data_IF_755364442854
#
_entry.id   IF_755364442854
#
_cell.length_a   1.000
_cell.length_b   1.000
_cell.length_c   1.000
_cell.angle_alpha   90.00
_cell.angle_beta   90.00
_cell.angle_gamma   90.00
#
_symmetry.space_group_name_H-M   'P 1'
#
loop_
_entity.id
_entity.type
_entity.pdbx_description
1 polymer ?
#
# COMPACT_ATOMS: atom_id res chain seq x y z
N UNK A 1 2.30 -6.50 27.86
CA UNK A 1 2.95 -5.43 28.83
C UNK A 1 3.48 -6.00 29.94
N UNK A 2 4.86 -6.09 30.30
CA UNK A 2 5.36 -6.52 31.46
C UNK A 2 5.14 -5.83 32.23
N UNK A 3 4.58 -6.41 33.61
CA UNK A 3 4.38 -5.57 34.83
C UNK A 3 5.72 -4.95 35.31
N UNK A 4 5.45 -3.50 35.69
CA UNK A 4 6.75 -3.09 36.60
C UNK A 4 7.30 -4.03 37.39
N UNK A 5 6.89 -4.61 38.07
CA UNK A 5 7.32 -5.61 38.98
C UNK A 5 8.27 -6.88 38.26
N UNK A 6 7.79 -7.00 37.05
CA UNK A 6 8.73 -8.21 35.85
C UNK A 6 10.12 -7.33 35.78
N UNK A 7 10.56 -6.01 36.22
CA UNK A 7 11.37 -4.99 35.50
C UNK A 7 12.45 -5.02 37.10
N UNK A 8 11.78 -4.68 38.45
CA UNK A 8 12.28 -5.33 39.63
C UNK A 8 13.62 -6.36 39.69
N UNK A 9 14.65 -6.02 39.62
CA UNK A 9 15.67 -6.96 39.55
C UNK A 9 16.33 -7.31 38.59
N UNK A 10 15.68 -6.99 37.55
CA UNK A 10 16.78 -7.15 36.11
C UNK A 10 18.15 -6.21 36.00
N UNK A 11 18.84 -6.47 35.20
CA UNK A 11 20.06 -5.63 34.78
C UNK A 11 19.71 -4.73 33.94
N UNK A 12 20.59 -3.77 33.84
CA UNK A 12 19.98 -2.56 33.08
C UNK A 12 19.96 -3.18 31.69
N UNK A 13 21.03 -4.03 31.45
CA UNK A 13 21.37 -4.55 29.91
C UNK A 13 20.13 -5.71 29.48
N UNK A 14 19.55 -6.50 30.64
CA UNK A 14 18.39 -6.99 30.26
C UNK A 14 17.23 -6.68 30.10
N UNK A 15 16.74 -5.61 30.35
CA UNK A 15 15.84 -4.85 30.65
C UNK A 15 16.40 -3.96 29.46
N UNK A 16 17.23 -3.64 28.69
CA UNK A 16 17.01 -3.17 27.55
C UNK A 16 16.81 -4.05 26.51
N UNK A 17 17.47 -5.29 26.70
CA UNK A 17 17.00 -6.67 25.55
C UNK A 17 15.19 -6.75 25.81
N UNK A 18 15.15 -6.46 26.63
CA UNK A 18 13.42 -6.69 26.94
C UNK A 18 12.94 -5.94 26.27
N UNK A 19 12.96 -4.52 26.24
CA UNK A 19 12.93 -3.51 24.90
C UNK A 19 12.86 -3.59 23.72
N UNK A 20 14.01 -4.17 23.74
CA UNK A 20 14.67 -4.43 21.71
C UNK A 20 13.39 -5.13 21.49
N UNK A 21 13.52 -6.44 22.16
CA UNK A 21 12.88 -7.37 21.40
C UNK A 21 10.89 -7.05 22.03
N UNK A 22 10.73 -6.32 22.15
CA UNK A 22 9.31 -5.11 21.93
C UNK A 22 8.35 -5.88 23.56
N UNK A 23 8.78 -6.35 24.28
CA UNK A 23 8.37 -7.25 26.13
C UNK A 23 7.36 -6.05 26.70
N UNK A 24 8.42 -4.71 26.36
CA UNK A 24 7.85 -3.79 27.27
C UNK A 24 6.94 -2.64 26.64
N UNK A 25 6.62 -3.27 25.74
CA UNK A 25 5.53 -1.71 25.16
C UNK A 25 4.89 -1.78 23.34
N UNK A 26 4.39 -1.64 23.24
CA UNK A 26 3.52 -1.98 22.21
C UNK A 26 3.20 -0.59 20.98
N UNK A 27 4.32 -0.69 20.22
CA UNK A 27 4.27 0.15 19.15
C UNK A 27 3.53 0.13 17.93
N UNK A 28 3.52 1.17 17.22
CA UNK A 28 2.06 0.79 16.50
C UNK A 28 3.12 1.70 14.89
N UNK A 29 3.19 0.63 13.79
CA UNK A 29 3.40 1.19 12.71
C UNK A 29 2.01 2.01 11.54
N UNK A 30 1.22 2.38 12.45
CA UNK A 30 -0.01 3.44 11.78
C UNK A 30 0.40 4.24 11.23
N UNK A 31 0.15 4.97 9.95
CA UNK A 31 0.71 6.06 9.38
C UNK A 31 1.94 6.22 9.24
N UNK A 32 2.95 5.01 9.61
CA UNK A 32 4.49 5.23 9.28
C UNK A 32 5.06 4.31 8.19
N UNK A 33 5.73 5.09 7.42
CA UNK A 33 6.20 4.00 6.12
C UNK A 33 7.19 2.98 6.83
N UNK A 34 6.60 1.53 6.45
CA UNK A 34 7.85 0.36 6.86
C UNK A 34 8.60 0.16 5.39
N UNK A 35 9.49 -0.26 5.37
CA UNK A 35 10.50 -0.44 4.74
C UNK A 35 10.56 -1.44 3.50
N UNK A 36 10.22 -1.63 2.66
CA UNK A 36 10.42 -3.21 1.62
C UNK A 36 8.03 -3.44 1.40
N UNK A 37 7.78 -2.37 2.52
CA UNK A 37 6.19 -2.46 2.02
C UNK A 37 5.67 -1.50 1.75
N UNK A 38 5.89 -1.29 0.08
CA UNK A 38 6.46 -0.24 -1.06
C UNK A 38 5.60 -0.85 -2.43
N UNK A 39 6.16 -2.29 -2.32
CA UNK A 39 5.91 -2.92 -3.26
C UNK A 39 4.03 -2.90 -3.36
N UNK A 40 3.68 -2.83 -4.65
CA UNK A 40 2.29 -3.42 -5.08
C UNK A 40 2.19 -3.35 -6.90
N UNK A 41 1.15 -3.69 -7.35
CA UNK A 41 0.95 -3.80 -8.85
C UNK A 41 -0.64 -3.92 -9.34
N UNK A 42 -0.66 -3.19 -10.56
CA UNK A 42 -1.97 -2.88 -10.54
C UNK A 42 -2.23 -3.46 -11.99
N UNK A 43 -2.64 -4.26 -12.54
CA UNK A 43 -3.91 -5.20 -13.73
C UNK A 43 -4.40 -4.45 -14.70
N UNK A 44 -4.12 -3.66 -15.55
CA UNK A 44 -4.84 -2.71 -15.90
C UNK A 44 -4.95 -3.64 -17.44
N UNK A 45 -6.61 -4.28 -17.68
CA UNK A 45 -6.85 -4.18 -19.22
C UNK A 45 -7.21 -3.48 -19.50
N UNK A 46 -7.05 -2.70 -20.79
CA UNK A 46 -7.48 -1.81 -21.73
C UNK A 46 -8.96 -2.11 -23.03
N UNK A 47 -10.00 -2.13 -22.44
CA UNK A 47 -10.76 -2.38 -23.20
C UNK A 47 -10.31 -1.87 -24.95
N UNK A 48 -10.07 -2.49 -25.92
CA UNK A 48 -10.20 -2.14 -27.42
C UNK A 48 -10.93 -1.45 -27.86
N UNK A 49 -11.00 -0.23 -28.28
CA UNK A 49 -12.53 1.08 -28.44
C UNK A 49 -12.10 1.21 -29.88
N UNK A 50 -12.93 0.23 -30.26
CA UNK A 50 -13.24 0.68 -32.20
C UNK A 50 -13.90 1.44 -32.59
N UNK A 51 -13.30 2.12 -33.94
CA UNK A 51 -13.84 3.28 -34.25
C UNK A 51 -14.86 3.07 -36.07
N UNK A 52 -15.64 3.72 -35.78
CA UNK A 52 -16.85 3.31 -36.87
C UNK A 52 -16.42 4.39 -37.88
N UNK A 53 -15.48 3.50 -39.29
CA UNK A 53 -15.59 4.63 -40.47
C UNK A 53 -16.49 5.02 -41.64
N UNK A 54 -17.21 3.62 -41.40
CA UNK A 54 -18.61 3.91 -42.80
C UNK A 54 -19.70 4.64 -42.12
N UNK A 55 -20.46 5.28 -43.17
CA UNK A 55 -21.95 5.53 -42.88
C UNK A 55 -21.84 6.37 -41.74
N UNK A 56 -20.52 7.44 -41.43
CA UNK A 56 -20.37 8.06 -40.13
C UNK A 56 -21.85 9.32 -40.36
N UNK A 57 -22.34 9.84 -39.11
CA UNK A 57 -22.89 11.30 -39.24
C UNK A 57 -21.65 12.26 -39.02
N UNK A 58 -21.46 12.90 -40.10
CA UNK A 58 -20.51 14.33 -39.65
C UNK A 58 -18.84 14.48 -41.03
N UNK A 59 -18.98 13.51 -42.30
CA UNK A 59 -18.41 13.64 -43.21
C UNK A 59 -16.45 12.99 -42.89
N UNK A 60 -15.76 13.64 -43.73
CA UNK A 60 -14.47 12.74 -43.68
C UNK A 60 -13.27 13.15 -42.79
N UNK A 61 -13.68 14.60 -42.49
CA UNK A 61 -12.81 15.15 -41.43
C UNK A 61 -12.97 15.46 -39.92
N UNK A 62 -14.41 14.27 -39.58
CA UNK A 62 -14.63 14.96 -38.09
C UNK A 62 -13.76 13.61 -37.53
N UNK A 63 -13.61 13.69 -35.93
CA UNK A 63 -12.99 12.65 -35.20
C UNK A 63 -14.12 11.86 -35.55
N UNK A 64 -13.47 10.59 -35.45
CA UNK A 64 -14.23 8.96 -35.55
C UNK A 64 -14.99 8.57 -34.06
N UNK A 65 -16.29 8.36 -34.44
CA UNK A 65 -16.77 8.10 -32.86
C UNK A 65 -16.44 6.51 -32.41
N UNK A 66 -16.58 6.33 -31.06
CA UNK A 66 -16.21 5.13 -30.49
C UNK A 66 -17.35 4.34 -30.79
N UNK A 67 -17.27 3.09 -31.16
CA UNK A 67 -18.13 2.07 -31.43
C UNK A 67 -18.47 1.74 -30.18
N UNK A 68 -19.74 1.94 -29.07
CA UNK A 68 -20.01 1.25 -28.13
C UNK A 68 -20.60 -0.18 -28.08
#
# INVERSE_FOLDING_TARGET
MVPESELEGKTPEEQEMLKTMGFCGFDTTKGKKVEGNDVGEVHVILKRKYRQYMNRKGGFNRPLDFVA
#
